data_IF_603107033748
#
_entry.id   IF_603107033748
#
_cell.length_a   1.000
_cell.length_b   1.000
_cell.length_c   1.000
_cell.angle_alpha   90.00
_cell.angle_beta   90.00
_cell.angle_gamma   90.00
#
_symmetry.space_group_name_H-M   'P 1'
#
loop_
_entity.id
_entity.type
_entity.pdbx_description
1 polymer ?
#
# COMPACT_ATOMS: atom_id res chain seq x y z
N UNK A 1 -7.27 28.22 -93.40
CA UNK A 1 -7.13 26.57 -94.34
C UNK A 1 -7.90 25.86 -93.57
N UNK A 2 -8.95 25.28 -94.31
CA UNK A 2 -8.95 24.40 -95.10
C UNK A 2 -8.61 22.76 -94.37
N UNK A 3 -9.64 21.93 -94.24
CA UNK A 3 -10.68 21.33 -95.08
C UNK A 3 -11.85 20.27 -94.76
N UNK A 4 -13.38 20.50 -95.29
CA UNK A 4 -14.45 20.09 -94.93
C UNK A 4 -14.71 18.75 -95.80
N UNK A 5 -15.37 17.98 -94.99
CA UNK A 5 -16.56 16.71 -95.57
C UNK A 5 -15.70 15.14 -95.76
N UNK A 6 -16.46 13.77 -95.74
CA UNK A 6 -17.73 13.33 -96.06
C UNK A 6 -18.34 12.31 -94.70
N UNK A 7 -19.03 12.43 -94.11
CA UNK A 7 -20.90 12.18 -94.77
C UNK A 7 -21.15 11.24 -95.52
N UNK A 8 -21.46 9.99 -94.69
CA UNK A 8 -22.34 8.72 -95.02
C UNK A 8 -22.55 7.63 -94.65
N UNK A 9 -23.45 7.48 -93.84
CA UNK A 9 -25.43 7.55 -93.96
C UNK A 9 -25.89 6.27 -94.43
N UNK A 10 -26.87 5.54 -93.72
CA UNK A 10 -27.19 4.53 -93.71
C UNK A 10 -28.21 3.74 -92.84
N UNK A 11 -29.50 4.37 -92.71
CA UNK A 11 -31.02 3.25 -92.16
C UNK A 11 -30.79 2.34 -91.04
N UNK A 12 -32.03 2.69 -90.37
CA UNK A 12 -32.51 1.77 -89.55
C UNK A 12 -33.63 0.48 -90.08
N UNK A 13 -33.99 0.10 -88.75
CA UNK A 13 -35.30 -1.18 -88.70
C UNK A 13 -33.88 -2.99 -88.21
N UNK A 14 -34.40 -3.41 -87.16
CA UNK A 14 -35.88 -3.54 -86.52
C UNK A 14 -35.77 -4.24 -84.99
N UNK A 15 -36.66 -3.70 -84.24
CA UNK A 15 -37.32 -4.22 -83.16
C UNK A 15 -36.46 -5.49 -82.08
N UNK A 16 -36.90 -4.74 -80.98
CA UNK A 16 -37.13 -6.04 -80.08
C UNK A 16 -36.78 -6.59 -78.87
N UNK A 17 -35.79 -6.68 -77.61
CA UNK A 17 -36.78 -6.43 -76.56
C UNK A 17 -36.22 -6.58 -75.50
N UNK A 18 -37.54 -5.40 -74.43
CA UNK A 18 -37.46 -5.74 -73.03
C UNK A 18 -36.43 -4.30 -71.88
N UNK A 19 -36.74 -3.73 -71.67
CA UNK A 19 -37.13 -3.61 -70.11
C UNK A 19 -36.84 -4.34 -69.36
N UNK A 20 -35.58 -4.56 -68.62
CA UNK A 20 -36.06 -5.25 -66.82
C UNK A 20 -34.81 -4.48 -66.73
N UNK A 21 -35.63 -3.44 -65.76
CA UNK A 21 -34.27 -2.90 -64.49
C UNK A 21 -34.24 -4.16 -63.32
N UNK A 22 -33.06 -3.86 -63.24
CA UNK A 22 -32.98 -4.98 -62.13
C UNK A 22 -31.81 -4.05 -61.11
N UNK A 23 -32.24 -3.73 -60.20
CA UNK A 23 -31.38 -2.58 -58.83
C UNK A 23 -30.87 -3.68 -58.42
N UNK A 24 -29.62 -4.16 -58.42
CA UNK A 24 -28.87 -4.11 -57.50
C UNK A 24 -27.54 -3.10 -57.22
N UNK A 25 -28.01 -2.37 -56.28
CA UNK A 25 -27.15 -1.29 -55.39
C UNK A 25 -26.69 -2.94 -54.01
N UNK A 26 -24.81 -3.91 -54.66
CA UNK A 26 -24.47 -4.37 -53.48
C UNK A 26 -24.38 -3.66 -52.36
N UNK A 27 -24.99 -3.49 -51.20
CA UNK A 27 -25.32 -2.74 -49.81
C UNK A 27 -24.29 -3.94 -49.33
N UNK A 28 -23.21 -3.99 -49.68
CA UNK A 28 -21.77 -4.93 -48.94
C UNK A 28 -22.20 -4.42 -47.62
N UNK A 29 -22.55 -5.50 -46.79
CA UNK A 29 -22.50 -4.74 -45.34
C UNK A 29 -21.35 -5.34 -45.55
N UNK A 30 -20.49 -4.39 -44.74
CA UNK A 30 -19.19 -4.78 -43.95
C UNK A 30 -19.37 -4.71 -42.54
N UNK A 31 -19.62 -6.25 -42.37
CA UNK A 31 -19.95 -6.40 -41.22
C UNK A 31 -18.71 -5.71 -40.34
N UNK A 32 -18.52 -5.31 -39.44
CA UNK A 32 -17.23 -4.98 -38.63
C UNK A 32 -16.72 -6.01 -37.79
N UNK A 33 -15.49 -5.81 -38.36
CA UNK A 33 -14.81 -7.55 -37.94
C UNK A 33 -14.90 -7.57 -36.13
N UNK A 34 -15.56 -8.78 -36.09
CA UNK A 34 -15.44 -8.78 -34.58
C UNK A 34 -14.12 -9.57 -33.99
N UNK A 35 -13.51 -8.75 -33.14
CA UNK A 35 -12.49 -9.16 -32.62
C UNK A 35 -12.56 -9.85 -31.43
N UNK A 36 -11.94 -10.74 -30.67
CA UNK A 36 -11.59 -11.34 -29.64
C UNK A 36 -10.38 -10.04 -29.01
N UNK A 37 -10.73 -10.12 -27.67
CA UNK A 37 -9.77 -8.99 -26.81
C UNK A 37 -9.60 -9.87 -25.40
N UNK A 38 -7.99 -9.74 -25.38
CA UNK A 38 -7.70 -9.67 -23.79
C UNK A 38 -7.29 -8.74 -22.98
N UNK A 39 -7.97 -8.28 -21.82
CA UNK A 39 -7.65 -7.45 -21.01
C UNK A 39 -7.05 -8.38 -19.82
N UNK A 40 -5.49 -7.36 -19.47
CA UNK A 40 -4.75 -8.12 -18.34
C UNK A 40 -4.26 -6.80 -17.22
N UNK A 41 -4.65 -6.72 -15.99
CA UNK A 41 -4.87 -6.14 -15.00
C UNK A 41 -3.42 -6.77 -14.12
N UNK A 42 -1.76 -5.65 -14.20
CA UNK A 42 -0.96 -6.45 -13.08
C UNK A 42 -1.28 -5.39 -11.69
N UNK A 43 -0.85 -5.94 -10.74
CA UNK A 43 -0.74 -5.26 -9.81
C UNK A 43 1.15 -4.95 -9.68
N UNK A 44 0.76 -3.90 -10.12
CA UNK A 44 2.35 -3.12 -10.16
C UNK A 44 3.36 -2.74 -8.77
N UNK A 45 2.36 -2.71 -7.93
CA UNK A 45 3.08 -2.26 -6.49
C UNK A 45 4.39 -2.73 -6.15
N UNK A 46 5.05 -1.95 -5.71
CA UNK A 46 6.87 -2.09 -4.88
C UNK A 46 5.92 -2.84 -3.52
N UNK A 47 6.27 -4.13 -3.43
CA UNK A 47 6.39 -5.06 -2.32
C UNK A 47 6.92 -4.27 -1.20
N UNK A 48 6.04 -4.10 0.07
CA UNK A 48 6.94 -2.99 1.29
C UNK A 48 6.39 -4.28 2.29
N UNK A 49 7.14 -4.42 3.58
CA UNK A 49 7.08 -5.14 4.88
C UNK A 49 6.18 -4.60 5.49
N UNK A 50 6.34 -3.24 6.04
CA UNK A 50 5.92 -2.38 7.25
C UNK A 50 5.05 -1.42 6.40
N UNK A 51 4.16 -0.49 7.33
CA UNK A 51 3.06 0.04 7.25
C UNK A 51 4.04 1.67 7.10
N UNK A 52 4.62 2.20 8.13
CA UNK A 52 5.19 3.30 8.58
C UNK A 52 6.45 3.36 9.18
N UNK A 53 7.58 3.88 8.93
CA UNK A 53 8.67 4.17 10.14
C UNK A 53 8.67 5.40 10.14
N UNK A 54 10.21 5.63 10.87
CA UNK A 54 10.74 7.30 11.29
C UNK A 54 11.41 7.15 12.46
N UNK A 55 12.06 8.13 12.65
CA UNK A 55 13.39 7.89 13.41
C UNK A 55 12.89 9.00 14.91
N UNK A 56 13.68 8.96 15.81
CA UNK A 56 13.69 10.22 16.92
C UNK A 56 15.21 11.12 17.19
N UNK A 57 15.38 11.84 17.52
CA UNK A 57 16.55 12.53 17.82
C UNK A 57 17.09 11.93 18.95
N UNK A 58 18.17 12.87 19.11
CA UNK A 58 18.95 12.83 20.93
C UNK A 58 18.05 13.18 21.77
N UNK A 59 17.60 12.49 22.77
CA UNK A 59 16.81 12.83 24.25
C UNK A 59 17.83 12.73 25.24
N UNK A 60 17.82 14.05 25.94
CA UNK A 60 18.44 14.11 26.89
C UNK A 60 17.94 14.07 28.35
N UNK A 61 18.86 13.86 29.35
CA UNK A 61 18.23 13.74 30.34
C UNK A 61 17.11 14.80 30.74
N UNK A 62 15.71 14.42 31.06
CA UNK A 62 14.41 15.69 31.81
C UNK A 62 13.83 16.45 30.17
N UNK A 63 14.75 16.11 29.35
CA UNK A 63 13.37 16.47 27.92
C UNK A 63 12.61 15.00 26.94
N UNK A 64 11.81 15.30 26.65
CA UNK A 64 10.66 14.46 25.71
C UNK A 64 11.31 15.38 24.36
N UNK A 65 10.81 13.81 23.47
CA UNK A 65 10.31 13.71 21.86
C UNK A 65 8.76 13.19 21.65
N UNK A 66 8.03 13.92 20.82
CA UNK A 66 6.99 13.45 19.92
C UNK A 66 7.05 13.26 18.68
N UNK A 67 6.21 12.28 18.44
CA UNK A 67 6.25 11.44 16.90
C UNK A 67 4.87 11.37 16.83
N UNK A 68 3.93 11.62 14.98
CA UNK A 68 2.86 11.36 15.22
C UNK A 68 2.87 9.96 13.53
N UNK A 69 2.68 8.89 13.80
CA UNK A 69 2.12 8.08 12.60
C UNK A 69 0.93 7.65 12.86
N UNK A 70 0.44 6.71 11.58
CA UNK A 70 -1.04 6.82 10.91
C UNK A 70 -1.28 4.73 11.32
N UNK A 71 -2.05 4.27 12.44
CA UNK A 71 -2.55 3.13 12.58
C UNK A 71 -3.78 2.24 12.75
N UNK A 72 -4.22 1.72 12.30
CA UNK A 72 -5.63 0.93 12.13
C UNK A 72 -5.23 -0.38 13.16
N UNK A 73 -6.54 -1.01 13.33
CA UNK A 73 -6.98 -2.51 14.38
C UNK A 73 -5.90 -3.41 13.56
N UNK A 74 -5.04 -3.65 14.58
CA UNK A 74 -3.96 -4.96 13.94
C UNK A 74 -2.15 -4.40 13.00
N UNK A 75 -2.30 -3.43 13.68
CA UNK A 75 -1.22 -2.91 13.93
C UNK A 75 -0.05 -2.33 14.69
N UNK A 76 0.72 -2.55 15.38
CA UNK A 76 1.96 -2.65 15.91
C UNK A 76 2.99 -1.70 15.51
N UNK A 77 3.23 -0.96 16.86
CA UNK A 77 4.74 -0.28 16.87
C UNK A 77 5.60 -0.60 17.22
N UNK A 78 7.03 -0.76 17.01
CA UNK A 78 8.07 -1.13 17.38
C UNK A 78 8.71 -0.06 17.76
N UNK A 79 9.53 0.12 18.20
CA UNK A 79 10.77 1.07 18.67
C UNK A 79 11.86 0.49 19.57
N UNK A 80 13.10 1.40 18.98
CA UNK A 80 14.45 1.36 19.62
C UNK A 80 14.95 2.37 19.80
N UNK A 81 15.94 2.45 20.92
CA UNK A 81 17.13 3.50 21.24
C UNK A 81 18.15 3.23 21.83
N UNK A 82 19.20 3.60 21.93
CA UNK A 82 20.49 3.45 23.11
C UNK A 82 20.23 3.46 24.23
N UNK A 83 20.76 2.76 25.31
CA UNK A 83 20.89 3.45 26.49
C UNK A 83 22.48 3.94 26.30
N UNK A 84 22.07 4.95 26.13
CA UNK A 84 24.32 5.73 26.21
C UNK A 84 24.89 5.47 26.79
N UNK A 85 24.88 5.06 28.10
CA UNK A 85 25.61 4.70 29.55
C UNK A 85 25.98 3.37 29.29
N UNK A 86 25.89 2.88 28.27
CA UNK A 86 26.50 1.85 28.02
C UNK A 86 27.03 1.18 26.71
N UNK A 87 27.51 -0.02 26.19
CA UNK A 87 28.09 -0.52 25.55
C UNK A 87 27.13 -1.40 24.36
N UNK A 88 26.16 -1.55 24.60
CA UNK A 88 25.09 -2.81 23.53
C UNK A 88 24.03 -2.81 24.12
N UNK A 89 23.43 -1.87 25.04
CA UNK A 89 22.22 -1.84 25.44
C UNK A 89 21.42 -1.22 24.81
N UNK A 90 19.81 -1.49 24.78
CA UNK A 90 18.78 -0.16 24.58
C UNK A 90 17.75 -0.34 24.83
N UNK A 91 16.64 0.47 24.96
CA UNK A 91 15.40 0.69 25.30
C UNK A 91 14.53 0.33 23.80
N UNK A 92 13.92 -1.14 24.19
CA UNK A 92 12.70 -1.21 23.13
C UNK A 92 11.45 -1.91 23.49
N UNK A 93 10.50 -1.70 22.71
CA UNK A 93 9.41 -2.47 23.07
C UNK A 93 9.97 -4.18 23.01
N UNK A 94 8.93 -5.47 23.35
CA UNK A 94 9.04 -6.50 23.28
C UNK A 94 9.40 -6.39 21.46
N UNK A 95 10.00 -7.99 21.34
CA UNK A 95 10.66 -8.21 19.70
C UNK A 95 8.87 -7.83 18.32
N UNK A 96 7.70 -8.07 19.07
CA UNK A 96 6.48 -8.10 18.57
C UNK A 96 6.06 -7.02 18.58
N UNK A 97 6.66 -6.05 19.17
CA UNK A 97 6.01 -4.22 19.03
C UNK A 97 4.37 -4.00 19.85
N UNK A 98 4.19 -2.87 20.12
CA UNK A 98 3.02 -2.37 21.22
C UNK A 98 2.13 -2.84 19.99
N UNK A 99 0.61 -3.46 20.36
CA UNK A 99 -0.20 -3.47 20.28
C UNK A 99 -1.18 -1.94 19.90
N UNK A 100 -1.49 -1.38 19.02
CA UNK A 100 -2.07 -0.14 19.04
C UNK A 100 -3.60 -0.04 19.03
N UNK A 101 -3.84 -1.04 19.06
CA UNK A 101 -5.55 -1.24 19.24
C UNK A 101 -5.82 -2.75 20.09
N UNK A 102 -6.52 -3.06 21.42
CA UNK A 102 -6.89 -4.09 22.04
C UNK A 102 -7.85 -5.01 21.98
N UNK A 103 -8.07 -5.82 22.43
CA UNK A 103 -8.89 -7.33 21.45
C UNK A 103 -10.26 -6.68 21.21
N UNK A 104 -11.10 -5.81 21.98
CA UNK A 104 -12.30 -4.66 22.40
C UNK A 104 -11.83 -4.03 20.48
N UNK A 105 -10.69 -3.72 20.25
CA UNK A 105 -10.81 -2.63 19.39
C UNK A 105 -10.75 -0.88 19.71
N UNK A 106 -10.35 -1.09 20.76
CA UNK A 106 -10.51 0.45 21.02
C UNK A 106 -9.09 0.75 20.87
N UNK A 107 -8.33 1.91 20.91
CA UNK A 107 -7.12 2.54 20.76
C UNK A 107 -6.44 2.35 21.95
N UNK A 108 -4.93 1.75 22.03
CA UNK A 108 -4.41 2.04 23.88
C UNK A 108 -3.96 3.29 23.62
N UNK A 109 -4.15 3.84 24.72
CA UNK A 109 -3.75 5.18 24.99
C UNK A 109 -2.99 5.36 26.17
N UNK A 110 -2.46 6.84 26.87
CA UNK A 110 -1.79 6.98 28.06
C UNK A 110 -0.54 5.94 28.28
N UNK A 111 0.10 6.10 29.70
CA UNK A 111 1.30 5.34 29.91
C UNK A 111 1.42 3.92 29.93
N UNK A 112 2.17 3.90 28.68
CA UNK A 112 2.89 2.33 28.06
C UNK A 112 4.14 2.65 28.39
N UNK A 113 4.39 3.31 29.25
CA UNK A 113 5.89 2.65 29.80
C UNK A 113 6.13 1.11 29.69
N UNK A 114 5.76 0.56 30.47
CA UNK A 114 5.73 -0.74 31.10
C UNK A 114 5.71 -1.93 30.02
N UNK A 115 5.50 -1.21 28.78
CA UNK A 115 5.73 -2.31 27.40
C UNK A 115 7.51 -2.22 26.81
N UNK A 116 8.29 -0.81 27.60
CA UNK A 116 9.22 -0.60 26.88
C UNK A 116 9.98 -0.93 27.93
N UNK A 117 11.41 -2.05 27.71
CA UNK A 117 12.45 -2.51 28.49
C UNK A 117 13.82 -2.66 27.94
N UNK A 118 14.76 -2.25 29.07
CA UNK A 118 16.40 -2.27 28.84
C UNK A 118 16.78 -3.41 28.64
N UNK A 119 17.07 -3.93 26.83
CA UNK A 119 17.57 -4.91 26.58
C UNK A 119 19.06 -4.81 26.19
N UNK A 120 19.95 -6.29 26.09
CA UNK A 120 21.34 -6.29 25.81
C UNK A 120 21.30 -7.01 24.39
N UNK A 121 21.78 -6.24 23.46
CA UNK A 121 22.21 -6.74 21.88
C UNK A 121 22.90 -7.83 21.87
N UNK A 122 23.67 -8.20 22.77
CA UNK A 122 24.44 -9.63 22.81
C UNK A 122 25.78 -9.70 22.10
N UNK A 123 26.27 -8.14 21.39
CA UNK A 123 27.23 -7.97 20.46
C UNK A 123 28.47 -7.94 21.25
N UNK A 124 28.89 -7.20 22.66
CA UNK A 124 29.90 -7.07 23.43
C UNK A 124 29.65 -7.22 24.85
N UNK A 125 31.00 -8.08 25.13
CA UNK A 125 30.75 -8.09 26.83
C UNK A 125 30.26 -7.06 27.82
N UNK A 126 29.29 -6.98 28.28
CA UNK A 126 28.75 -5.58 29.11
C UNK A 126 29.65 -5.13 29.97
N UNK A 127 29.77 -3.94 29.88
CA UNK A 127 30.94 -2.78 30.79
C UNK A 127 29.97 -1.96 31.74
N UNK A 128 30.62 -1.76 33.18
CA UNK A 128 29.97 -0.95 34.13
C UNK A 128 29.21 0.56 33.41
N UNK A 129 27.95 0.13 33.80
CA UNK A 129 27.18 1.27 33.27
C UNK A 129 27.46 3.03 33.81
N UNK A 130 28.49 4.02 32.69
CA UNK A 130 28.60 4.89 33.08
C UNK A 130 29.82 4.94 32.96
N UNK A 131 30.89 3.89 33.23
CA UNK A 131 32.52 3.90 33.15
C UNK A 131 32.80 3.23 32.01
N UNK A 132 32.67 2.52 31.84
CA UNK A 132 33.09 2.00 30.68
C UNK A 132 33.53 2.86 29.25
N UNK A 133 35.24 2.10 29.11
CA UNK A 133 36.03 3.08 28.09
C UNK A 133 35.59 2.74 26.77
N UNK A 134 34.69 1.52 26.82
CA UNK A 134 33.74 1.13 25.05
C UNK A 134 32.38 1.78 25.03
N UNK A 135 31.94 2.42 26.00
CA UNK A 135 30.82 3.29 25.81
C UNK A 135 30.34 4.49 24.91
N UNK A 136 29.23 4.65 24.42
CA UNK A 136 29.27 5.66 22.97
C UNK A 136 30.07 7.07 23.60
N UNK A 137 29.90 7.32 24.68
CA UNK A 137 30.78 9.13 25.36
C UNK A 137 31.66 8.93 25.09
N UNK A 138 32.62 7.54 25.58
CA UNK A 138 34.03 7.32 25.76
C UNK A 138 34.92 6.58 24.86
N UNK A 139 34.12 5.85 23.73
CA UNK A 139 34.70 5.08 23.12
C UNK A 139 35.79 5.89 22.07
N UNK A 140 37.09 5.41 21.47
CA UNK A 140 38.06 5.83 20.23
C UNK A 140 37.13 6.43 19.20
N UNK A 141 36.01 5.47 18.72
CA UNK A 141 35.34 4.81 17.46
C UNK A 141 34.18 3.87 17.20
N UNK A 142 33.45 4.18 16.36
CA UNK A 142 32.56 3.40 16.99
C UNK A 142 33.18 1.44 16.90
N UNK A 143 31.74 0.50 17.37
CA UNK A 143 31.98 -1.00 17.57
C UNK A 143 33.47 -1.07 17.89
N UNK A 144 33.71 -0.69 19.45
CA UNK A 144 34.81 -0.78 20.20
C UNK A 144 34.61 -1.65 21.84
N UNK A 145 34.61 -3.24 22.19
CA UNK A 145 34.43 -3.90 23.20
C UNK A 145 35.33 -5.44 22.60
N UNK A 146 34.67 -5.65 23.90
CA UNK A 146 35.28 -7.07 23.58
C UNK A 146 33.86 -7.98 22.86
N UNK A 147 33.61 -8.21 21.79
CA UNK A 147 32.77 -8.88 21.43
C UNK A 147 32.39 -10.61 21.96
N UNK A 148 31.06 -10.60 22.11
CA UNK A 148 31.16 -11.77 22.62
C UNK A 148 29.68 -13.13 21.96
N UNK A 149 29.49 -12.48 20.76
CA UNK A 149 28.45 -13.28 19.73
C UNK A 149 27.45 -14.34 20.90
N UNK A 150 26.41 -12.86 21.72
CA UNK A 150 25.47 -13.48 21.95
C UNK A 150 23.88 -13.16 21.66
N UNK A 151 22.93 -13.26 22.23
CA UNK A 151 21.46 -13.04 21.53
C UNK A 151 21.01 -11.83 22.52
N UNK A 152 20.14 -11.52 21.70
CA UNK A 152 19.30 -10.21 22.37
C UNK A 152 18.85 -10.35 23.62
N UNK A 153 18.94 -10.20 24.70
CA UNK A 153 18.29 -10.74 25.46
C UNK A 153 17.53 -9.48 26.58
N UNK A 154 16.69 -9.77 27.65
CA UNK A 154 16.30 -8.84 28.55
C UNK A 154 18.10 -8.59 29.45
N UNK A 155 17.79 -7.27 29.92
CA UNK A 155 19.10 -7.18 30.72
C UNK A 155 18.73 -7.46 32.36
N UNK A 156 17.56 -7.28 32.65
CA UNK A 156 17.13 -8.54 33.61
C UNK A 156 17.26 -10.33 33.67
N UNK A 157 17.87 -10.97 32.73
CA UNK A 157 17.93 -12.26 32.59
C UNK A 157 19.62 -12.17 32.20
N UNK A 158 20.50 -10.92 32.23
CA UNK A 158 22.13 -11.14 31.86
C UNK A 158 22.43 -11.06 33.39
N UNK A 159 23.59 -12.25 33.43
CA UNK A 159 24.19 -11.86 34.82
C UNK A 159 25.77 -11.41 34.50
N UNK A 160 26.29 -10.37 34.03
CA UNK A 160 26.93 -9.58 34.10
C UNK A 160 27.74 -8.54 35.67
N UNK A 161 27.08 -9.07 36.76
CA UNK A 161 27.42 -7.98 37.69
C UNK A 161 27.27 -6.93 38.12
N UNK A 162 26.55 -6.24 37.28
CA UNK A 162 26.23 -4.07 37.22
C UNK A 162 24.44 -4.27 37.82
N UNK A 163 24.37 -3.07 37.83
CA UNK A 163 23.43 -2.76 38.63
C UNK A 163 22.65 -1.43 37.14
N UNK A 164 21.56 -1.84 37.07
CA UNK A 164 21.00 -0.65 35.72
C UNK A 164 19.89 -0.12 36.93
N UNK A 165 19.70 1.45 36.38
CA UNK A 165 18.26 1.83 36.93
C UNK A 165 16.59 0.71 36.48
N UNK A 166 16.18 0.86 37.10
CA UNK A 166 14.31 0.86 36.68
C UNK A 166 14.16 1.44 35.36
N UNK A 167 13.34 0.59 34.72
CA UNK A 167 12.91 1.36 33.28
C UNK A 167 12.00 2.50 33.60
N UNK A 168 11.36 2.35 34.44
CA UNK A 168 10.43 4.15 34.78
C UNK A 168 11.10 4.95 35.54
N UNK A 169 12.53 4.15 35.42
CA UNK A 169 13.30 5.68 36.09
C UNK A 169 14.38 6.52 35.37
N UNK A 170 14.30 5.82 33.85
CA UNK A 170 15.01 6.15 32.82
C UNK A 170 13.97 7.04 31.46
N UNK A 171 12.96 6.18 31.01
CA UNK A 171 12.38 6.04 29.96
C UNK A 171 10.71 6.19 30.28
N UNK A 172 9.98 6.95 30.20
CA UNK A 172 8.65 7.42 29.79
C UNK A 172 7.86 7.06 28.45
N UNK A 173 6.59 6.74 28.63
CA UNK A 173 6.18 6.33 27.10
C UNK A 173 4.68 6.53 26.77
N UNK A 174 4.25 7.74 26.19
CA UNK A 174 2.94 8.38 26.64
C UNK A 174 2.36 7.83 24.94
N UNK A 175 1.50 7.49 24.63
CA UNK A 175 0.66 6.96 23.82
C UNK A 175 -0.56 7.97 23.89
N UNK A 176 -0.87 8.85 22.68
CA UNK A 176 -2.28 10.02 22.50
C UNK A 176 -3.05 9.20 21.27
N UNK A 177 -4.60 9.09 21.00
CA UNK A 177 -5.07 9.01 19.76
C UNK A 177 -5.67 9.66 19.46
N UNK A 178 -5.43 11.05 18.35
CA UNK A 178 -5.11 11.69 17.89
C UNK A 178 -6.86 12.02 17.34
N UNK A 179 -7.89 10.64 16.91
CA UNK A 179 -8.74 10.64 15.94
C UNK A 179 -8.57 9.84 14.65
N UNK A 180 -9.36 9.60 14.13
CA UNK A 180 -9.37 9.04 13.06
C UNK A 180 -8.15 7.30 13.31
N UNK A 181 -7.27 7.55 12.96
CA UNK A 181 -6.31 6.27 12.52
C UNK A 181 -4.73 7.31 13.16
N UNK A 182 -4.92 8.42 13.74
CA UNK A 182 -3.45 8.75 14.16
C UNK A 182 -3.50 8.65 15.76
N UNK A 183 -2.11 8.34 15.61
CA UNK A 183 -1.26 8.47 17.35
C UNK A 183 -0.62 9.53 17.33
N UNK A 184 0.05 10.12 18.69
CA UNK A 184 1.37 10.36 18.97
C UNK A 184 1.80 9.61 19.97
N UNK A 185 3.21 8.94 19.89
CA UNK A 185 3.85 8.59 20.95
C UNK A 185 4.97 10.08 21.45
N UNK A 186 4.97 9.86 22.76
CA UNK A 186 6.02 10.82 23.18
C UNK A 186 6.73 10.19 24.20
N UNK A 187 8.11 10.18 23.97
CA UNK A 187 9.11 9.65 24.56
C UNK A 187 9.97 10.36 25.60
N UNK A 188 10.05 10.32 26.79
CA UNK A 188 10.25 11.42 28.02
C UNK A 188 11.48 10.66 28.28
N UNK A 189 13.06 11.11 28.60
CA UNK A 189 13.97 10.53 29.18
C UNK A 189 13.83 11.45 30.82
N UNK A 190 13.28 10.54 31.40
CA UNK A 190 12.80 10.62 33.02
C UNK A 190 14.45 10.69 33.55
N UNK A 191 15.60 10.30 33.21
CA UNK A 191 16.70 9.93 33.57
C UNK A 191 17.02 10.86 34.99
N UNK A 192 17.25 12.06 34.59
CA UNK A 192 17.60 12.93 35.37
C UNK A 192 17.54 13.07 36.98
N UNK A 193 17.05 12.13 36.91
CA UNK A 193 16.31 11.99 38.83
C UNK A 193 16.76 10.14 39.25
N UNK A 194 17.43 9.75 38.63
CA UNK A 194 18.14 8.53 38.05
C UNK A 194 19.20 8.13 38.82
N UNK A 195 19.61 7.18 39.40
CA UNK A 195 21.34 6.61 40.25
C UNK A 195 22.38 6.65 38.83
N UNK A 196 21.61 7.13 37.69
CA UNK A 196 22.27 6.98 36.07
C UNK A 196 21.83 7.72 35.04
N UNK A 197 21.74 9.22 35.05
CA UNK A 197 21.19 9.85 34.28
C UNK A 197 22.40 9.56 32.80
N UNK A 198 21.13 9.47 31.93
CA UNK A 198 21.98 8.90 30.68
C UNK A 198 21.02 9.52 29.53
N UNK A 199 21.18 10.04 28.31
CA UNK A 199 20.73 10.18 26.94
C UNK A 199 20.05 8.86 26.61
N UNK A 200 18.83 8.95 25.38
CA UNK A 200 18.57 8.33 24.80
C UNK A 200 18.95 8.84 23.74
N UNK A 201 19.75 8.10 22.26
CA UNK A 201 20.05 8.21 21.45
C UNK A 201 18.75 8.13 20.23
N UNK A 202 19.54 8.87 19.27
CA UNK A 202 18.62 8.75 17.83
C UNK A 202 18.26 7.59 17.70
N UNK A 203 16.35 6.91 17.86
CA UNK A 203 16.05 6.02 17.78
C UNK A 203 15.49 5.83 16.54
N UNK A 204 14.87 4.52 16.01
CA UNK A 204 13.75 4.34 15.24
C UNK A 204 12.88 3.65 15.71
N UNK A 205 11.63 4.33 14.57
CA UNK A 205 10.33 3.16 15.12
C UNK A 205 9.79 3.00 13.87
N UNK A 206 8.95 1.81 13.77
CA UNK A 206 8.11 0.76 12.81
C UNK A 206 7.20 0.60 12.89
N UNK A 207 5.54 1.14 12.18
CA UNK A 207 4.21 0.40 11.98
C UNK A 207 4.29 -0.94 11.43
N UNK A 208 3.81 -1.54 11.71
CA UNK A 208 3.98 -3.41 11.28
C UNK A 208 2.42 -3.96 11.83
N UNK A 209 2.20 -5.01 10.63
CA UNK A 209 1.44 -6.12 10.66
C UNK A 209 1.36 -6.99 11.70
N UNK A 210 0.38 -7.34 12.59
CA UNK A 210 0.92 -8.70 13.40
C UNK A 210 1.87 -9.80 13.09
N UNK A 211 2.39 -10.58 13.69
CA UNK A 211 3.24 -11.47 13.50
C UNK A 211 4.85 -10.99 13.01
N UNK A 212 5.03 -9.66 12.46
CA UNK A 212 6.14 -9.06 12.36
C UNK A 212 7.19 -8.82 13.67
N UNK A 213 8.18 -8.72 13.30
CA UNK A 213 9.38 -8.38 14.18
C UNK A 213 10.64 -7.39 13.46
N UNK A 214 10.25 -6.26 13.35
CA UNK A 214 11.38 -5.61 12.01
C UNK A 214 12.24 -5.21 12.94
N UNK A 215 12.30 -5.24 13.87
CA UNK A 215 13.98 -4.54 15.19
C UNK A 215 14.53 -5.61 15.14
N UNK A 216 13.94 -6.61 16.14
CA UNK A 216 14.84 -7.72 16.24
C UNK A 216 14.08 -9.20 16.49
N UNK A 217 14.61 -9.75 17.13
CA UNK A 217 14.35 -11.41 17.66
C UNK A 217 14.52 -11.50 18.72
N UNK A 218 13.99 -11.59 19.81
CA UNK A 218 14.39 -12.33 21.04
C UNK A 218 14.99 -13.60 21.10
N UNK A 219 16.40 -13.80 21.78
CA UNK A 219 17.07 -14.74 21.51
C UNK A 219 17.69 -15.08 20.42
N UNK A 220 17.97 -14.57 19.46
CA UNK A 220 19.07 -14.73 18.77
C UNK A 220 19.58 -12.99 18.27
N UNK A 221 20.36 -13.63 17.89
CA UNK A 221 21.93 -12.31 17.51
C UNK A 221 21.24 -11.62 17.01
N UNK A 222 21.57 -10.08 17.15
CA UNK A 222 21.38 -8.70 16.97
C UNK A 222 21.70 -8.82 15.16
N UNK A 223 20.71 -8.17 14.26
CA UNK A 223 21.08 -7.52 13.06
C UNK A 223 22.67 -6.65 13.33
N UNK A 224 23.35 -6.08 12.27
CA UNK A 224 23.85 -5.22 11.68
C UNK A 224 23.31 -3.68 12.42
N UNK A 225 22.31 -3.60 12.07
CA UNK A 225 21.59 -2.71 11.68
C UNK A 225 21.28 -2.17 13.22
N UNK A 226 20.68 -3.32 14.03
CA UNK A 226 20.60 -3.00 15.22
C UNK A 226 21.56 -2.89 16.40
N UNK A 227 22.48 -3.77 15.70
CA UNK A 227 24.00 -3.49 16.69
C UNK A 227 24.27 -2.21 16.65
N UNK A 228 24.03 -1.81 15.54
CA UNK A 228 24.56 0.22 15.44
C UNK A 228 23.80 1.28 16.26
N UNK A 229 22.63 1.17 16.29
CA UNK A 229 21.96 1.40 17.31
C UNK A 229 22.34 1.45 18.87
N UNK A 230 22.51 -0.20 19.09
CA UNK A 230 22.72 -0.26 20.39
C UNK A 230 24.13 0.07 20.82
N UNK A 231 25.05 0.12 20.15
CA UNK A 231 26.73 0.06 19.99
C UNK A 231 26.69 1.65 20.28
N UNK A 232 26.68 2.51 19.27
CA UNK A 232 26.72 3.83 18.71
C UNK A 232 25.29 4.92 18.48
N UNK A 233 24.52 4.39 19.21
CA UNK A 233 23.68 5.26 18.90
C UNK A 233 22.88 5.85 17.50
N UNK A 234 23.55 5.30 16.09
CA UNK A 234 23.35 5.57 14.94
C UNK A 234 22.49 4.74 14.54
N UNK A 235 21.63 5.33 14.21
CA UNK A 235 20.15 4.59 13.43
C UNK A 235 20.18 4.79 12.45
N UNK A 236 21.17 5.18 11.46
CA UNK A 236 21.44 5.57 9.97
C UNK A 236 20.80 4.32 9.07
N UNK A 237 21.79 3.31 9.24
CA UNK A 237 21.28 2.03 8.76
C UNK A 237 20.04 1.28 8.67
N UNK A 238 19.44 1.39 10.14
CA UNK A 238 17.95 1.15 10.20
C UNK A 238 17.15 2.17 9.72
N UNK A 239 17.93 3.15 9.86
CA UNK A 239 16.20 4.11 8.83
C UNK A 239 16.23 3.73 7.16
N UNK A 240 17.64 3.41 6.89
CA UNK A 240 17.58 3.38 5.41
C UNK A 240 16.86 1.97 4.78
N UNK A 241 17.04 0.98 6.16
CA UNK A 241 16.09 -0.09 5.68
C UNK A 241 14.72 -0.30 5.98
N UNK A 242 14.30 0.47 7.03
CA UNK A 242 13.07 0.86 7.31
C UNK A 242 12.64 1.68 5.94
N UNK A 243 13.15 2.43 5.79
CA UNK A 243 12.90 3.33 4.34
C UNK A 243 12.71 2.36 3.40
N UNK A 244 13.42 1.93 2.95
CA UNK A 244 13.39 0.72 1.69
C UNK A 244 12.09 -0.33 1.94
N UNK A 245 11.78 -0.73 3.06
CA UNK A 245 10.70 -1.91 3.50
C UNK A 245 9.24 -1.62 4.02
N UNK A 246 9.02 -0.01 3.78
CA UNK A 246 7.98 0.65 4.49
C UNK A 246 7.14 1.37 3.49
N UNK A 247 5.89 1.43 3.58
CA UNK A 247 5.32 2.09 2.45
C UNK A 247 4.01 1.74 2.77
N UNK A 248 2.88 2.09 1.34
CA UNK A 248 1.63 1.87 1.29
C UNK A 248 1.90 1.05 0.31
N UNK A 249 1.07 0.14 0.35
CA UNK A 249 0.66 -1.41 -0.52
C UNK A 249 -0.74 -1.96 -0.25
N UNK A 250 -1.20 -2.22 -1.35
CA UNK A 250 -2.63 -2.51 -1.66
C UNK A 250 -2.92 -3.52 -2.45
N UNK A 251 -3.57 -5.09 -1.68
CA UNK A 251 -4.06 -6.09 -3.06
C UNK A 251 -4.68 -5.23 -3.58
N UNK A 252 -5.46 -5.94 -5.09
CA UNK A 252 -6.68 -5.61 -5.96
C UNK A 252 -7.55 -6.59 -5.85
N UNK A 253 -9.04 -6.47 -5.14
CA UNK A 253 -9.95 -7.43 -4.89
C UNK A 253 -10.39 -7.89 -6.42
N UNK A 254 -10.91 -8.92 -6.83
CA UNK A 254 -11.59 -9.47 -7.43
C UNK A 254 -12.85 -8.12 -8.15
N UNK A 255 -12.92 -7.66 -9.68
CA UNK A 255 -13.51 -7.02 -9.90
C UNK A 255 -15.03 -7.27 -10.92
N UNK A 256 -15.44 -6.25 -11.60
CA UNK A 256 -16.27 -6.24 -12.79
C UNK A 256 -16.10 -5.57 -13.60
N UNK A 257 -16.62 -5.75 -15.12
CA UNK A 257 -16.04 -5.57 -16.63
C UNK A 257 -17.37 -5.44 -17.35
N UNK A 258 -17.41 -4.32 -18.24
CA UNK A 258 -18.79 -4.36 -19.31
C UNK A 258 -18.51 -3.73 -20.55
N UNK A 259 -19.31 -4.34 -21.49
CA UNK A 259 -18.92 -4.05 -22.86
C UNK A 259 -20.52 -3.36 -23.37
N UNK A 260 -20.39 -2.10 -23.35
CA UNK A 260 -21.47 -1.08 -23.93
C UNK A 260 -22.18 -0.97 -22.46
N UNK A 261 -21.81 -1.60 -21.15
CA UNK A 261 -22.89 -1.68 -19.75
C UNK A 261 -21.45 -1.18 -19.10
N UNK A 262 -21.48 0.26 -18.34
CA UNK A 262 -20.75 0.54 -17.61
C UNK A 262 -20.47 0.03 -16.06
N UNK A 263 -19.81 -0.42 -15.74
CA UNK A 263 -19.55 -0.65 -14.05
C UNK A 263 -20.07 0.37 -13.52
N UNK A 264 -19.49 1.70 -13.62
CA UNK A 264 -19.84 3.00 -12.72
C UNK A 264 -19.90 4.19 -14.09
N UNK A 265 -20.70 5.33 -13.44
CA UNK A 265 -20.45 6.40 -13.97
C UNK A 265 -20.31 7.31 -13.35
N UNK A 266 -19.13 8.29 -13.57
CA UNK A 266 -18.64 9.22 -12.57
C UNK A 266 -19.85 10.49 -12.41
N UNK A 267 -20.18 11.24 -11.58
CA UNK A 267 -20.61 11.90 -11.32
C UNK A 267 -22.26 11.37 -10.93
N UNK A 268 -22.55 10.18 -10.73
CA UNK A 268 -23.68 9.54 -10.63
C UNK A 268 -23.16 8.67 -9.01
N UNK A 269 -24.31 8.13 -8.38
CA UNK A 269 -24.94 7.74 -6.78
C UNK A 269 -24.17 6.30 -7.46
N UNK A 270 -23.71 6.12 -6.77
CA UNK A 270 -23.02 4.38 -6.66
C UNK A 270 -24.10 3.44 -6.69
N UNK A 271 -24.28 2.31 -7.56
CA UNK A 271 -24.98 2.00 -7.65
C UNK A 271 -24.80 0.41 -6.49
N UNK A 272 -25.76 -0.26 -5.86
CA UNK A 272 -25.39 -1.20 -4.16
C UNK A 272 -24.42 -2.34 -4.91
N UNK A 273 -24.06 -2.60 -6.22
CA UNK A 273 -23.59 -3.59 -6.75
C UNK A 273 -21.95 -3.31 -6.62
N UNK A 274 -21.85 -1.54 -6.75
CA UNK A 274 -20.42 -1.07 -7.06
C UNK A 274 -19.89 -0.26 -5.87
N UNK A 275 -21.06 -0.46 -4.72
CA UNK A 275 -20.36 -0.18 -3.34
C UNK A 275 -20.16 -1.01 -2.90
N UNK A 276 -20.73 -2.52 -2.87
CA UNK A 276 -19.88 -3.62 -2.46
C UNK A 276 -19.17 -3.88 -3.03
N UNK A 277 -18.80 -3.56 -4.15
CA UNK A 277 -17.82 -3.93 -4.97
C UNK A 277 -16.22 -2.71 -4.30
N UNK A 278 -16.32 -1.67 -4.31
CA UNK A 278 -15.62 -0.76 -3.69
C UNK A 278 -15.64 -0.83 -2.34
N UNK A 279 -16.70 -1.24 -1.35
CA UNK A 279 -16.32 -1.25 0.36
C UNK A 279 -15.95 -2.44 0.66
N UNK A 280 -16.05 -4.27 -0.03
CA UNK A 280 -15.92 -4.94 0.42
C UNK A 280 -15.15 -5.80 -0.30
N UNK A 281 -14.63 -5.54 -1.76
CA UNK A 281 -14.32 -5.88 -2.84
C UNK A 281 -15.01 -7.22 -3.68
N UNK A 282 -16.23 -7.26 -3.43
CA UNK A 282 -17.57 -8.18 -3.74
C UNK A 282 -18.02 -7.57 -4.78
N UNK A 283 -17.60 -8.33 -6.14
CA UNK A 283 -17.94 -7.98 -7.59
C UNK A 283 -19.37 -8.91 -8.06
N UNK A 284 -20.56 -9.30 -6.70
CA UNK A 284 -21.77 -9.32 -6.30
C UNK A 284 -23.03 -8.55 -6.74
N UNK A 285 -23.43 -9.09 -7.92
CA UNK A 285 -24.37 -8.02 -8.17
C UNK A 285 -24.34 -7.64 -10.18
N UNK A 286 -22.80 -7.78 -10.29
CA UNK A 286 -22.08 -7.32 -11.60
C UNK A 286 -22.57 -8.91 -12.77
N UNK A 287 -22.70 -8.63 -13.73
CA UNK A 287 -23.39 -9.73 -14.61
C UNK A 287 -21.26 -10.63 -15.16
N UNK A 288 -20.66 -9.42 -15.65
CA UNK A 288 -19.12 -10.14 -16.01
C UNK A 288 -18.30 -9.86 -15.18
N UNK A 289 -17.61 -10.50 -14.26
CA UNK A 289 -16.57 -10.57 -13.46
C UNK A 289 -15.26 -11.03 -13.71
N UNK A 290 -14.58 -10.78 -13.34
CA UNK A 290 -12.81 -11.05 -13.25
C UNK A 290 -12.51 -11.33 -11.79
N UNK A 291 -12.37 -12.86 -11.45
CA UNK A 291 -11.88 -13.07 -9.40
C UNK A 291 -10.72 -13.86 -9.42
N UNK A 292 -10.21 -14.50 -10.39
CA UNK A 292 -9.41 -15.59 -10.09
C UNK A 292 -8.13 -15.29 -10.97
N UNK A 293 -6.87 -14.76 -9.90
CA UNK A 293 -6.01 -14.30 -9.98
C UNK A 293 -5.16 -15.34 -11.29
N UNK A 294 -4.26 -14.90 -12.36
CA UNK A 294 -3.91 -15.43 -12.99
C UNK A 294 -2.69 -16.78 -12.57
N UNK A 295 -3.02 -17.90 -12.84
CA UNK A 295 -2.30 -19.46 -12.66
C UNK A 295 -2.75 -19.97 -11.12
N UNK A 296 -4.17 -18.76 -10.36
CA UNK A 296 -4.72 -19.31 -9.65
C UNK A 296 -5.70 -20.22 -10.24
N UNK A 297 -6.57 -20.93 -9.20
CA UNK A 297 -7.37 -22.13 -9.48
C UNK A 297 -9.00 -21.69 -8.48
N UNK A 298 -8.92 -20.21 -7.45
CA UNK A 298 -10.40 -20.20 -6.90
C UNK A 298 -10.42 -18.57 -6.74
N UNK A 299 -11.23 -17.84 -6.51
CA UNK A 299 -11.06 -16.56 -6.60
C UNK A 299 -10.40 -15.69 -5.78
N UNK A 300 -9.81 -15.05 -5.70
CA UNK A 300 -8.85 -14.17 -4.39
C UNK A 300 -8.41 -13.32 -5.15
N UNK A 301 -8.20 -11.73 -4.40
CA UNK A 301 -7.38 -10.87 -5.10
C UNK A 301 -6.02 -11.28 -4.85
N UNK A 302 -5.40 -9.95 -6.57
CA UNK A 302 -4.07 -9.89 -6.67
C UNK A 302 -2.83 -9.14 -5.78
N UNK A 303 -2.02 -10.04 -5.12
CA UNK A 303 -1.23 -9.57 -4.51
C UNK A 303 0.15 -8.95 -5.46
N UNK A 304 0.94 -7.74 -5.11
CA UNK A 304 2.34 -7.00 -5.71
C UNK A 304 3.05 -8.33 -6.38
N UNK A 305 2.93 -8.18 -8.18
CA UNK A 305 3.18 -8.92 -9.49
C UNK A 305 2.30 -9.93 -9.59
N UNK A 306 1.32 -9.90 -9.29
CA UNK A 306 -0.13 -10.98 -9.82
C UNK A 306 -1.00 -10.20 -10.46
N UNK A 307 -1.81 -10.94 -11.42
CA UNK A 307 -2.74 -10.27 -12.57
C UNK A 307 -4.05 -11.35 -12.54
N UNK A 308 -5.13 -10.00 -13.29
CA UNK A 308 -6.10 -11.12 -13.49
C UNK A 308 -6.13 -10.93 -15.21
N UNK A 309 -6.68 -12.00 -15.96
CA UNK A 309 -6.86 -11.91 -17.09
C UNK A 309 -8.34 -12.09 -17.58
N UNK A 310 -9.28 -11.62 -18.01
CA UNK A 310 -10.35 -11.82 -19.29
C UNK A 310 -10.13 -11.38 -20.51
N UNK A 311 -11.46 -12.06 -20.83
CA UNK A 311 -11.66 -12.27 -22.74
C UNK A 311 -13.05 -11.67 -23.01
N UNK A 312 -13.17 -10.85 -23.88
CA UNK A 312 -14.33 -10.48 -24.42
C UNK A 312 -14.45 -10.63 -25.90
N UNK A 313 -15.54 -10.30 -26.50
CA UNK A 313 -15.84 -10.48 -28.40
C UNK A 313 -15.95 -8.81 -28.40
N UNK A 314 -15.69 -8.16 -29.20
CA UNK A 314 -16.29 -6.68 -29.32
C UNK A 314 -16.28 -5.99 -31.10
N UNK A 315 -17.14 -5.20 -31.60
CA UNK A 315 -16.80 -4.72 -33.05
C UNK A 315 -16.72 -3.20 -32.53
N UNK A 316 -16.13 -2.65 -33.92
CA UNK A 316 -16.37 -1.19 -33.59
C UNK A 316 -16.99 -0.19 -33.50
N UNK A 317 -16.72 0.51 -32.39
CA UNK A 317 -17.75 1.48 -31.65
C UNK A 317 -18.23 0.97 -30.31
N UNK A 318 -18.13 -0.19 -29.75
CA UNK A 318 -17.95 -0.83 -28.79
C UNK A 318 -16.87 -0.11 -28.15
N UNK A 319 -17.34 0.21 -26.19
CA UNK A 319 -16.78 0.65 -25.29
C UNK A 319 -16.50 -0.65 -24.25
N UNK A 320 -15.38 -0.68 -23.23
CA UNK A 320 -15.02 -1.39 -22.18
C UNK A 320 -15.19 -0.25 -20.95
N UNK A 321 -15.37 -0.96 -19.65
CA UNK A 321 -15.69 -0.51 -18.87
C UNK A 321 -15.02 -1.61 -17.61
N UNK A 322 -14.47 -0.82 -16.65
CA UNK A 322 -14.49 -1.94 -15.40
C UNK A 322 -13.67 -1.71 -14.45
N UNK A 323 -14.05 -2.16 -13.00
CA UNK A 323 -13.59 -1.91 -11.83
C UNK A 323 -13.43 -2.60 -10.93
N UNK A 324 -12.08 -2.03 -9.78
CA UNK A 324 -11.12 -3.03 -8.61
C UNK A 324 -11.45 -2.28 -7.92
N UNK A 325 -11.35 -3.30 -6.93
CA UNK A 325 -11.29 -2.11 -5.33
C UNK A 325 -9.54 -2.22 -4.96
N UNK A 326 -9.44 -0.66 -4.48
CA UNK A 326 -8.15 -1.02 -3.86
C UNK A 326 -8.19 -1.43 -2.12
N UNK A 327 -7.79 -2.63 -1.58
CA UNK A 327 -8.50 -3.05 -0.43
C UNK A 327 -7.90 -2.34 0.42
N UNK A 328 -6.55 -1.44 0.52
CA UNK A 328 -6.73 -0.95 1.76
C UNK A 328 -7.31 0.86 1.48
N UNK A 329 -7.90 0.93 1.36
CA UNK A 329 -8.99 1.82 1.28
C UNK A 329 -10.59 1.18 1.99
N UNK A 330 -11.00 2.32 2.50
CA UNK A 330 -12.44 1.91 2.30
C UNK A 330 -13.72 2.03 1.59
N UNK A 331 -13.49 2.76 0.59
CA UNK A 331 -14.37 2.43 -0.35
C UNK A 331 -13.99 3.04 -1.82
N UNK A 332 -12.60 3.07 -1.89
CA UNK A 332 -11.81 3.15 -3.68
C UNK A 332 -11.76 2.28 -4.61
N UNK A 333 -11.74 2.10 -5.63
CA UNK A 333 -11.06 1.49 -6.52
C UNK A 333 -10.46 1.71 -7.88
N UNK A 334 -9.85 1.26 -8.50
CA UNK A 334 -9.21 1.71 -9.78
C UNK A 334 -10.34 1.14 -10.77
N UNK A 335 -10.15 1.75 -11.62
CA UNK A 335 -10.79 1.55 -12.82
C UNK A 335 -11.21 2.25 -13.95
N UNK A 336 -11.80 2.17 -14.66
CA UNK A 336 -12.28 3.46 -16.27
C UNK A 336 -13.30 2.92 -16.61
N UNK A 337 -14.12 3.87 -17.21
CA UNK A 337 -15.48 4.07 -18.36
C UNK A 337 -15.05 4.20 -19.60
N UNK A 338 -15.72 3.75 -20.59
CA UNK A 338 -15.97 4.19 -21.66
C UNK A 338 -14.87 4.01 -22.76
N UNK A 339 -13.88 2.68 -22.33
CA UNK A 339 -12.67 2.84 -23.15
C UNK A 339 -13.30 2.51 -24.58
N UNK A 340 -12.48 3.16 -25.55
CA UNK A 340 -12.87 2.52 -26.98
C UNK A 340 -12.05 1.76 -27.51
N UNK A 341 -12.92 0.47 -28.08
CA UNK A 341 -12.17 -0.56 -28.14
C UNK A 341 -11.50 -1.00 -29.41
N UNK A 342 -11.79 0.33 -30.10
CA UNK A 342 -11.65 0.87 -31.56
C UNK A 342 -10.82 2.01 -32.38
N UNK A 343 -9.80 2.08 -32.63
CA UNK A 343 -9.36 3.68 -33.40
C UNK A 343 -9.58 3.48 -34.81
N UNK A 344 -10.49 4.27 -35.59
CA UNK A 344 -11.15 3.89 -36.72
C UNK A 344 -11.12 2.69 -37.89
N UNK A 345 -11.07 1.85 -37.34
CA UNK A 345 -11.47 0.52 -37.93
C UNK A 345 -9.93 -0.21 -37.09
N UNK A 346 -9.04 0.11 -36.40
CA UNK A 346 -8.05 -1.01 -36.22
C UNK A 346 -8.45 -0.66 -34.23
N UNK A 347 -8.53 -2.58 -34.01
CA UNK A 347 -8.40 -3.04 -32.55
C UNK A 347 -7.15 -2.12 -31.69
N UNK A 348 -7.64 -1.17 -30.83
CA UNK A 348 -6.62 -0.88 -29.56
C UNK A 348 -6.14 -2.41 -28.96
N UNK A 349 -4.58 -2.07 -29.08
CA UNK A 349 -3.76 -2.73 -28.30
C UNK A 349 -2.94 -2.41 -27.60
N UNK A 350 -1.73 -2.45 -26.50
CA UNK A 350 -1.01 -2.18 -25.56
C UNK A 350 -1.27 -1.87 -24.48
N UNK A 351 -0.50 -1.35 -23.69
CA UNK A 351 -0.60 -0.63 -22.39
C UNK A 351 -1.60 0.66 -22.18
N UNK A 352 -2.66 0.75 -21.66
CA UNK A 352 -3.78 1.20 -21.60
C UNK A 352 -4.06 2.17 -20.04
N UNK A 353 -2.62 1.92 -19.63
CA UNK A 353 -2.89 2.58 -17.92
C UNK A 353 -3.09 3.78 -17.42
N UNK A 354 -2.53 4.47 -18.69
CA UNK A 354 -3.16 6.05 -18.67
C UNK A 354 -4.40 6.32 -19.00
N UNK A 355 -5.34 5.47 -19.16
CA UNK A 355 -6.89 5.74 -19.05
C UNK A 355 -7.38 5.26 -17.57
N UNK A 356 -6.83 4.92 -16.92
CA UNK A 356 -6.98 4.46 -15.38
C UNK A 356 -7.14 5.51 -14.07
N UNK A 357 -8.40 5.54 -13.92
CA UNK A 357 -8.43 6.22 -12.57
C UNK A 357 -8.53 5.77 -11.39
N UNK A 358 -7.71 6.69 -10.41
CA UNK A 358 -8.67 6.06 -8.49
C UNK A 358 -9.97 7.06 -9.00
N UNK A 359 -10.80 5.82 -7.94
CA UNK A 359 -11.92 6.51 -7.99
C UNK A 359 -12.46 6.50 -6.15
N UNK A 360 -13.34 7.24 -5.81
CA UNK A 360 -14.19 7.55 -4.52
C UNK A 360 -15.45 7.16 -5.31
N UNK A 361 -16.20 6.25 -4.41
CA UNK A 361 -17.39 5.66 -4.58
C UNK A 361 -18.15 6.95 -4.08
N UNK A 362 -18.02 7.25 -3.48
CA UNK A 362 -18.87 8.45 -3.11
C UNK A 362 -19.85 7.90 -1.64
N UNK A 363 -19.51 6.80 -1.01
CA UNK A 363 -20.63 6.02 -0.28
C UNK A 363 -20.02 6.20 1.49
N UNK A 364 -18.93 6.02 1.21
CA UNK A 364 -18.25 6.47 2.98
C UNK A 364 -16.84 7.23 2.50
N UNK A 365 -17.17 8.52 3.88
CA UNK A 365 -16.13 9.27 3.95
C UNK A 365 -15.38 8.79 3.99
N UNK A 366 -13.76 9.12 3.29
CA UNK A 366 -12.64 8.75 3.13
C UNK A 366 -11.42 8.70 4.74
N UNK A 367 -11.00 7.22 4.71
CA UNK A 367 -10.46 6.85 5.69
C UNK A 367 -8.72 7.07 5.74
N UNK A 368 -7.69 6.99 6.09
CA UNK A 368 -6.44 6.88 5.59
C UNK A 368 -6.20 5.72 4.89
N UNK A 369 -5.82 5.89 3.86
CA UNK A 369 -5.67 4.39 3.03
C UNK A 369 -4.25 3.66 4.13
N UNK A 370 -4.75 2.63 4.28
CA UNK A 370 -4.21 1.44 5.04
C UNK A 370 -3.84 1.17 6.27
N UNK A 371 -4.87 2.24 7.24
CA UNK A 371 -5.24 2.47 8.46
C UNK A 371 -6.28 2.56 8.76
N UNK A 372 -7.16 3.28 8.22
CA UNK A 372 -8.58 3.29 8.22
C UNK A 372 -9.03 1.93 8.82
N UNK A 373 -10.33 2.31 10.14
CA UNK A 373 -10.89 0.77 10.69
C UNK A 373 -12.21 0.60 10.25
N UNK A 374 -12.60 1.07 9.05
CA UNK A 374 -13.46 0.78 8.36
C UNK A 374 -13.04 0.03 6.40
N UNK A 375 -12.03 -0.01 6.42
CA UNK A 375 -11.24 -0.86 5.43
C UNK A 375 -11.80 -2.10 5.88
N UNK A 376 -11.91 -2.89 4.14
CA UNK A 376 -12.10 -4.08 4.48
C UNK A 376 -11.30 -5.55 4.85
N UNK A 377 -9.70 -5.51 5.62
CA UNK A 377 -8.96 -6.02 6.09
C UNK A 377 -8.88 -5.66 7.58
N UNK A 378 -10.38 -4.59 8.48
CA UNK A 378 -10.19 -4.02 9.34
C UNK A 378 -11.59 -4.18 10.07
N UNK A 379 -12.49 -3.99 9.06
CA UNK A 379 -14.09 -3.64 9.71
C UNK A 379 -14.79 -4.61 9.78
N UNK A 380 -15.22 -4.98 10.79
CA UNK A 380 -16.60 -6.06 11.64
C UNK A 380 -17.37 -6.34 10.94
N UNK A 381 -17.83 -5.95 10.01
CA UNK A 381 -18.64 -5.86 8.87
C UNK A 381 -19.13 -4.91 7.59
N UNK A 382 -20.01 -5.48 7.04
CA UNK A 382 -19.76 -4.62 5.50
C UNK A 382 -20.45 -2.93 5.80
N UNK A 383 -20.21 -2.28 5.64
CA UNK A 383 -20.59 -0.94 5.55
C UNK A 383 -20.71 -0.43 6.67
N UNK A 384 -19.35 -0.32 7.23
CA UNK A 384 -19.51 -0.01 8.08
C UNK A 384 -18.36 1.81 9.03
N UNK A 385 -18.17 2.19 7.86
CA UNK A 385 -17.82 3.83 7.83
C UNK A 385 -18.99 4.73 7.85
N UNK A 386 -18.52 5.75 7.46
CA UNK A 386 -19.60 7.37 7.74
C UNK A 386 -19.92 7.41 6.60
N UNK A 387 -21.22 7.04 6.31
CA UNK A 387 -21.76 7.36 5.07
C UNK A 387 -21.63 8.85 4.58
N UNK A 388 -21.34 9.63 3.24
CA UNK A 388 -20.89 11.07 2.93
C UNK A 388 -22.28 11.53 1.81
N UNK A 389 -22.97 10.39 1.46
CA UNK A 389 -24.08 10.78 0.44
C UNK A 389 -23.67 11.35 -1.00
N UNK A 390 -22.41 10.94 -1.21
CA UNK A 390 -21.83 11.56 -2.20
C UNK A 390 -22.14 10.97 -3.56
N UNK A 391 -20.87 10.96 -4.66
CA UNK A 391 -21.10 10.49 -5.83
C UNK A 391 -20.21 10.08 -6.41
N UNK A 392 -19.95 9.02 -7.58
CA UNK A 392 -18.55 8.25 -7.99
C UNK A 392 -17.27 9.72 -8.35
N UNK A 393 -16.84 9.51 -8.08
CA UNK A 393 -16.14 10.95 -8.63
C UNK A 393 -13.79 10.30 -8.42
N UNK A 394 -13.33 10.94 -9.13
CA UNK A 394 -11.79 10.94 -8.97
C UNK A 394 -11.23 11.52 -8.16
N UNK A 395 -11.03 10.19 -7.41
CA UNK A 395 -9.92 11.06 -6.25
C UNK A 395 -8.67 11.81 -5.99
N UNK A 396 -8.97 13.29 -5.82
CA UNK A 396 -7.83 14.06 -5.95
C UNK A 396 -6.91 13.89 -4.86
N UNK A 397 -7.02 13.84 -3.59
CA UNK A 397 -6.55 13.66 -2.38
C UNK A 397 -5.81 12.62 -1.64
N UNK A 398 -5.51 11.73 -1.89
CA UNK A 398 -5.68 10.63 -1.57
C UNK A 398 -4.16 10.00 -0.66
N UNK A 399 -3.77 11.42 -0.43
CA UNK A 399 -2.66 11.80 1.00
C UNK A 399 -1.13 11.35 0.16
N UNK A 400 -0.39 11.72 0.40
CA UNK A 400 1.06 11.82 -0.27
C UNK A 400 2.07 10.56 -0.17
N UNK A 401 1.17 9.20 0.87
CA UNK A 401 2.05 8.00 0.88
C UNK A 401 1.21 7.67 0.08
N UNK A 402 0.33 7.73 -0.67
CA UNK A 402 -0.50 6.36 -1.66
C UNK A 402 0.10 7.06 -2.73
N UNK A 403 1.00 6.10 -4.08
CA UNK A 403 1.56 6.43 -5.26
C UNK A 403 0.94 6.88 -6.36
N UNK A 404 0.82 7.02 -7.43
CA UNK A 404 0.40 7.15 -8.26
C UNK A 404 -0.19 6.30 -9.08
N UNK A 405 -1.37 6.11 -10.13
CA UNK A 405 -2.07 4.79 -10.54
C UNK A 405 -0.91 3.95 -11.30
N UNK A 406 -0.47 4.83 -11.90
CA UNK A 406 0.80 4.11 -12.89
C UNK A 406 1.80 3.17 -11.79
N UNK A 407 1.89 3.40 -10.68
CA UNK A 407 2.75 3.09 -9.73
C UNK A 407 1.61 1.53 -9.17
N UNK A 408 0.53 1.70 -9.17
CA UNK A 408 -0.38 1.18 -8.58
C UNK A 408 -0.57 -0.40 -9.35
N UNK A 409 -1.15 0.04 -10.68
CA UNK A 409 -2.06 -0.92 -11.70
C UNK A 409 -1.15 -0.37 -12.86
N UNK A 410 -0.86 -1.90 -13.39
CA UNK A 410 -0.98 -1.94 -15.33
C UNK A 410 -1.90 -2.88 -16.02
N UNK A 411 -2.38 -1.79 -16.50
CA UNK A 411 -3.68 -2.48 -17.56
C UNK A 411 -2.88 -2.52 -19.31
N UNK A 412 -3.18 -3.57 -19.72
CA UNK A 412 -2.69 -3.94 -21.10
C UNK A 412 -3.91 -4.74 -22.02
N UNK A 413 -4.44 -4.22 -23.09
CA UNK A 413 -5.14 -4.75 -23.36
C UNK A 413 -4.71 -5.20 -25.59
N UNK A 414 -5.22 -6.80 -25.76
CA UNK A 414 -4.79 -7.41 -26.83
C UNK A 414 -5.97 -7.96 -27.30
N UNK A 415 -5.69 -7.78 -28.82
CA UNK A 415 -6.93 -8.13 -29.99
C UNK A 415 -6.31 -9.32 -29.86
N UNK A 416 -6.68 -10.22 -30.30
CA UNK A 416 -6.62 -11.87 -30.55
C UNK A 416 -7.17 -12.27 -32.04
#
# INVERSE_FOLDING_TARGET
MSTKFLFRGLILSLLMTNLSCDNDDDNRIIVAPNNRFTVTIENVFEAKDYFNFGTTGLIQPGTSESFSFEAGKGHFLSFATMFVQSNDLFYATADHGLALYDDEGNAVTGDVTSMFNLWDAGTEVNEEPGVGENQAPRQSGPNTGVVENGTVELIGNVVDGFTYPEDEAVIKVLLEHDGGSKFTATIENVSAASSLPTPLAPGAWVVHNDGQKPLFVAGTAATEDLERVAEDGNNSILDESLASNSGYVSPFAPGSFGINDAVFTSGEASTEALERLAEDGSPVGFSLVFNTPDGGTSPGPIFPGNSYSFEFEAMEGDVLSFATMLVQSNDWFVGAEGIQLYNSGTPVSGDITNLIGLFDAGTEADEYAGAGNNQPVRQTGHNTGLNEEGVIEVETNPGSHVPNVSEMVKVTINPN
#
